data_IF_576941817890
#
_entry.id   IF_576941817890
#
_cell.length_a   1.000
_cell.length_b   1.000
_cell.length_c   1.000
_cell.angle_alpha   90.00
_cell.angle_beta   90.00
_cell.angle_gamma   90.00
#
_symmetry.space_group_name_H-M   'P 1'
#
loop_
_entity.id
_entity.type
_entity.pdbx_description
1 polymer ?
#
# COMPACT_ATOMS: atom_id res chain seq x y z
N UNK A 1 20.50 -79.34 -30.18
CA UNK A 1 19.75 -78.81 -29.77
C UNK A 1 19.11 -78.91 -28.38
N UNK A 2 19.06 -77.69 -27.50
CA UNK A 2 18.36 -76.74 -27.23
C UNK A 2 17.45 -76.99 -25.68
N UNK A 3 17.55 -76.56 -24.80
CA UNK A 3 17.39 -74.87 -24.56
C UNK A 3 17.81 -74.59 -23.18
N UNK A 4 18.97 -73.40 -23.26
CA UNK A 4 19.05 -73.15 -21.94
C UNK A 4 17.54 -72.39 -21.61
N UNK A 5 17.23 -72.65 -20.61
CA UNK A 5 16.54 -72.49 -19.45
C UNK A 5 16.73 -71.28 -18.24
N UNK A 6 17.02 -69.64 -18.42
CA UNK A 6 17.01 -69.05 -17.94
C UNK A 6 15.55 -68.43 -17.11
N UNK A 7 15.44 -68.83 -15.41
CA UNK A 7 14.17 -67.93 -14.83
C UNK A 7 13.88 -66.55 -15.10
N UNK A 8 12.81 -65.75 -16.14
CA UNK A 8 12.49 -65.22 -15.62
C UNK A 8 12.66 -64.02 -14.10
N UNK A 9 13.37 -63.45 -13.93
CA UNK A 9 13.30 -62.50 -12.64
C UNK A 9 12.45 -61.35 -12.85
N UNK A 10 11.47 -60.66 -13.00
CA UNK A 10 11.11 -59.56 -13.19
C UNK A 10 9.57 -59.79 -12.69
N UNK A 11 9.13 -59.41 -11.46
CA UNK A 11 8.01 -58.37 -11.49
C UNK A 11 7.87 -58.03 -9.79
N UNK A 12 9.32 -57.94 -9.04
CA UNK A 12 8.99 -58.09 -7.02
C UNK A 12 9.15 -56.47 -6.90
N UNK A 13 9.88 -55.80 -7.61
CA UNK A 13 10.29 -54.91 -7.69
C UNK A 13 9.31 -53.10 -7.12
N UNK A 14 8.43 -53.11 -8.40
CA UNK A 14 7.73 -52.22 -8.51
C UNK A 14 6.83 -52.15 -7.89
N UNK A 15 6.14 -53.06 -7.33
CA UNK A 15 4.87 -52.88 -5.94
C UNK A 15 5.76 -51.93 -5.01
N UNK A 16 6.85 -52.79 -4.44
CA UNK A 16 7.43 -52.25 -3.44
C UNK A 16 7.87 -50.57 -3.46
N UNK A 17 8.06 -50.27 -4.29
CA UNK A 17 8.20 -49.03 -4.92
C UNK A 17 6.91 -47.58 -5.18
N UNK A 18 5.72 -48.59 -5.50
CA UNK A 18 4.66 -47.96 -5.43
C UNK A 18 3.61 -47.19 -3.90
N UNK A 19 4.48 -48.44 -2.98
CA UNK A 19 3.99 -47.88 -1.50
C UNK A 19 4.42 -46.79 -0.85
N UNK A 20 6.05 -47.01 -1.26
CA UNK A 20 6.54 -45.81 -0.40
C UNK A 20 6.37 -44.74 -1.07
N UNK A 21 6.18 -44.53 -2.73
CA UNK A 21 5.65 -43.48 -3.17
C UNK A 21 4.42 -42.48 -2.73
N UNK A 22 3.22 -43.82 -2.59
CA UNK A 22 2.21 -43.26 -1.72
C UNK A 22 2.14 -42.73 -0.56
N UNK A 23 2.93 -43.29 0.78
CA UNK A 23 3.18 -43.03 1.81
C UNK A 23 3.70 -41.59 1.73
N UNK A 24 5.22 -41.89 1.11
CA UNK A 24 5.80 -39.94 0.97
C UNK A 24 4.68 -39.16 0.26
N UNK A 25 4.21 -39.49 -0.70
CA UNK A 25 2.77 -38.42 -1.35
C UNK A 25 2.05 -38.03 0.13
N UNK A 26 1.19 -38.90 0.71
CA UNK A 26 0.79 -38.58 1.49
C UNK A 26 1.15 -37.79 2.71
N UNK A 27 2.48 -38.06 2.88
CA UNK A 27 3.35 -37.03 4.05
C UNK A 27 3.35 -35.99 3.78
N UNK A 28 3.57 -35.72 2.65
CA UNK A 28 3.65 -34.13 1.65
C UNK A 28 2.77 -33.31 1.52
N UNK A 29 1.24 -34.25 1.52
CA UNK A 29 0.37 -33.26 1.47
C UNK A 29 -0.08 -33.21 3.09
N UNK A 30 -0.06 -34.12 3.93
CA UNK A 30 0.02 -33.54 5.68
C UNK A 30 0.63 -32.63 5.73
N UNK A 31 1.91 -32.59 5.24
CA UNK A 31 2.79 -31.48 5.44
C UNK A 31 2.48 -29.97 4.75
N UNK A 32 1.52 -30.35 3.67
CA UNK A 32 1.30 -29.00 2.81
C UNK A 32 -0.05 -28.41 3.49
N UNK A 33 -0.95 -29.24 4.08
CA UNK A 33 -1.98 -28.74 4.66
C UNK A 33 -1.93 -28.38 5.63
N UNK A 34 -1.10 -28.66 7.09
CA UNK A 34 -0.51 -28.25 8.42
C UNK A 34 0.34 -26.61 7.99
N UNK A 35 1.29 -26.25 6.73
CA UNK A 35 1.72 -25.38 6.46
C UNK A 35 0.60 -24.20 6.06
N UNK A 36 -0.23 -24.84 5.24
CA UNK A 36 -1.56 -23.52 5.10
C UNK A 36 -1.98 -23.49 6.14
N UNK A 37 -2.44 -24.26 7.20
CA UNK A 37 -3.43 -23.85 8.36
C UNK A 37 -2.53 -22.71 9.46
N UNK A 38 -1.05 -22.86 9.18
CA UNK A 38 0.16 -22.23 9.88
C UNK A 38 -0.38 -21.17 8.61
N UNK A 39 -0.14 -20.48 7.83
CA UNK A 39 -0.40 -19.32 7.06
C UNK A 39 -1.57 -18.84 7.30
N UNK A 40 -2.68 -19.20 7.49
CA UNK A 40 -4.45 -19.06 7.69
C UNK A 40 -4.05 -18.55 8.97
N UNK A 41 -3.36 -19.14 10.03
CA UNK A 41 -3.15 -18.82 11.65
C UNK A 41 -2.54 -17.29 11.53
N UNK A 42 -1.08 -17.09 11.30
CA UNK A 42 -0.36 -16.19 11.16
C UNK A 42 -0.91 -15.08 10.21
N UNK A 43 -2.28 -15.42 9.09
CA UNK A 43 -2.52 -14.01 8.40
C UNK A 43 -3.75 -13.57 9.10
N UNK A 44 -4.56 -14.49 9.96
CA UNK A 44 -5.30 -13.91 11.42
C UNK A 44 -4.58 -13.29 12.16
N UNK A 45 -3.72 -13.45 12.66
CA UNK A 45 -2.99 -12.87 13.97
C UNK A 45 -2.20 -11.51 13.72
N UNK A 46 -1.81 -11.41 11.90
CA UNK A 46 -2.03 -10.00 11.52
C UNK A 46 -2.56 -9.39 11.52
N UNK A 47 -3.89 -9.64 11.00
CA UNK A 47 -5.20 -8.73 10.35
C UNK A 47 -5.28 -8.10 12.22
N UNK A 48 -5.58 -9.10 13.22
CA UNK A 48 -5.96 -8.76 14.61
C UNK A 48 -4.87 -7.84 14.66
N UNK A 49 -3.48 -7.62 14.84
CA UNK A 49 -2.82 -6.83 15.19
C UNK A 49 -2.68 -5.25 14.13
N UNK A 50 -3.24 -5.23 13.40
CA UNK A 50 -3.44 -4.38 12.23
C UNK A 50 -4.54 -3.63 12.86
N UNK A 51 -5.75 -3.80 13.10
CA UNK A 51 -7.19 -3.60 13.59
C UNK A 51 -6.66 -2.76 14.92
N UNK A 52 -5.96 -3.96 15.83
CA UNK A 52 -4.71 -3.00 17.54
C UNK A 52 -4.81 -2.01 16.89
N UNK A 53 -4.11 -1.72 16.30
CA UNK A 53 -2.95 -0.74 15.92
C UNK A 53 -4.03 0.59 15.17
N UNK A 54 -4.85 0.02 14.42
CA UNK A 54 -5.71 0.91 14.23
C UNK A 54 -6.01 1.80 15.06
N UNK A 55 -7.25 0.66 16.22
CA UNK A 55 -7.86 1.08 16.88
C UNK A 55 -7.21 2.20 17.57
N UNK A 56 -5.76 2.07 18.07
CA UNK A 56 -4.69 2.89 19.18
C UNK A 56 -4.86 4.15 18.48
N UNK A 57 -4.00 4.12 17.11
CA UNK A 57 -4.22 5.44 16.32
C UNK A 57 -4.97 5.88 16.67
N UNK A 58 -6.61 5.58 16.45
CA UNK A 58 -7.70 6.69 16.15
C UNK A 58 -8.03 6.92 17.71
N UNK A 59 -8.24 6.08 19.11
CA UNK A 59 -7.95 6.67 19.79
C UNK A 59 -6.60 8.20 20.46
N UNK A 60 -5.59 8.11 20.11
CA UNK A 60 -4.70 9.06 20.64
C UNK A 60 -5.10 9.90 19.07
N UNK A 61 -5.35 9.75 18.51
CA UNK A 61 -6.02 11.13 17.23
C UNK A 61 -6.70 11.65 17.85
N UNK A 62 -8.37 11.02 18.45
CA UNK A 62 -9.84 11.71 18.67
C UNK A 62 -8.82 12.58 20.20
N UNK A 63 -7.60 12.11 21.05
CA UNK A 63 -7.62 12.65 22.19
C UNK A 63 -6.62 14.15 21.87
N UNK A 64 -5.59 13.70 21.27
CA UNK A 64 -4.62 14.84 20.67
C UNK A 64 -5.86 15.88 19.55
N UNK A 65 -6.42 15.37 18.70
CA UNK A 65 -7.59 16.70 18.03
C UNK A 65 -7.28 17.93 18.51
N UNK A 66 -8.27 17.75 19.99
CA UNK A 66 -8.81 18.98 20.71
C UNK A 66 -7.92 19.95 21.20
N UNK A 67 -6.80 19.13 21.68
CA UNK A 67 -5.61 19.93 22.12
C UNK A 67 -4.63 20.67 20.69
N UNK A 68 -4.78 20.06 19.62
CA UNK A 68 -4.33 20.34 18.75
C UNK A 68 -4.78 21.57 18.00
N UNK A 69 -6.28 21.70 17.82
CA UNK A 69 -7.24 22.97 17.38
C UNK A 69 -7.62 24.22 18.55
N UNK A 70 -6.92 23.59 19.89
CA UNK A 70 -6.57 24.75 20.92
C UNK A 70 -4.89 25.53 20.29
N UNK A 71 -4.37 24.67 20.38
CA UNK A 71 -3.13 25.72 19.82
C UNK A 71 -3.30 26.03 18.67
N UNK A 72 -3.49 25.69 17.53
CA UNK A 72 -4.17 26.40 16.70
C UNK A 72 -5.04 27.61 16.56
N UNK A 73 -5.87 27.69 17.45
CA UNK A 73 -6.76 28.23 17.79
C UNK A 73 -5.76 30.12 18.90
N UNK A 74 -5.09 29.43 19.36
CA UNK A 74 -4.28 30.48 20.45
C UNK A 74 -3.13 31.49 19.17
N UNK A 75 -2.66 30.30 18.33
CA UNK A 75 -1.30 30.70 17.18
C UNK A 75 -2.49 31.98 16.66
N UNK A 76 -3.80 31.35 16.09
CA UNK A 76 -4.33 32.60 15.16
C UNK A 76 -4.82 34.15 15.92
N UNK A 77 -5.28 33.57 17.36
CA UNK A 77 -5.46 34.71 18.13
C UNK A 77 -3.95 35.60 18.74
N UNK A 78 -2.73 35.25 18.27
CA UNK A 78 -1.73 35.74 18.48
C UNK A 78 -1.44 36.42 17.02
N UNK A 79 -1.54 36.09 15.91
CA UNK A 79 -1.34 36.84 14.97
C UNK A 79 -2.00 37.91 14.58
N UNK A 80 -3.72 37.73 15.60
CA UNK A 80 -4.69 38.43 15.26
C UNK A 80 -4.61 40.11 16.03
N UNK A 81 -4.40 39.42 17.19
CA UNK A 81 -3.79 40.48 18.02
C UNK A 81 -2.74 41.30 17.68
N UNK A 82 -1.57 40.53 17.05
CA UNK A 82 -0.27 41.35 16.42
C UNK A 82 -0.45 42.41 15.32
N UNK A 83 -1.76 41.92 14.10
CA UNK A 83 -2.40 42.68 13.48
C UNK A 83 -3.14 44.05 13.58
N UNK A 84 -3.91 43.58 14.78
CA UNK A 84 -4.42 44.80 15.57
C UNK A 84 -3.41 45.56 16.02
N UNK A 85 -2.62 45.36 16.75
CA UNK A 85 -1.45 46.23 17.02
C UNK A 85 -1.10 46.75 15.91
N UNK A 86 -0.42 46.56 14.59
CA UNK A 86 0.30 47.11 13.85
C UNK A 86 -0.79 48.00 12.89
N UNK A 87 -1.60 47.77 12.81
CA UNK A 87 -2.74 48.27 11.66
C UNK A 87 -3.63 49.42 12.57
N UNK A 88 -4.14 49.02 13.67
CA UNK A 88 -5.41 50.12 13.91
C UNK A 88 -4.81 50.95 15.15
N UNK A 89 -3.53 50.60 16.03
CA UNK A 89 -3.10 51.69 17.06
C UNK A 89 -2.33 52.93 16.12
N UNK A 90 -1.97 53.91 16.78
CA UNK A 90 -1.34 55.13 15.94
C UNK A 90 -0.23 54.40 16.37
N UNK A 91 0.96 54.04 16.04
CA UNK A 91 2.43 53.75 16.64
C UNK A 91 3.51 54.88 15.75
N UNK A 92 4.40 55.58 16.13
CA UNK A 92 5.49 55.71 16.10
C UNK A 92 6.54 55.07 15.04
N UNK A 93 7.27 55.22 14.42
CA UNK A 93 7.69 54.21 13.32
C UNK A 93 8.89 53.66 14.06
N UNK A 94 9.48 54.22 14.98
CA UNK A 94 10.30 53.27 15.91
C UNK A 94 9.59 51.82 16.72
N UNK A 95 8.69 52.53 17.18
CA UNK A 95 7.76 51.30 18.14
C UNK A 95 7.05 50.21 17.15
N UNK A 96 7.00 50.80 16.22
CA UNK A 96 6.30 49.92 14.95
C UNK A 96 7.22 48.70 14.58
N UNK A 97 8.79 49.16 14.09
CA UNK A 97 9.93 48.48 13.62
C UNK A 97 9.83 47.80 15.48
N UNK A 98 10.03 48.10 16.47
CA UNK A 98 10.54 47.35 17.28
C UNK A 98 9.27 46.04 17.67
N UNK A 99 7.97 46.35 17.53
CA UNK A 99 7.09 45.53 17.86
C UNK A 99 7.51 44.13 16.46
N UNK A 100 7.42 44.39 15.31
CA UNK A 100 7.89 44.25 14.31
C UNK A 100 8.68 42.88 14.26
N UNK A 101 10.04 43.52 15.07
CA UNK A 101 11.33 42.77 15.81
C UNK A 101 10.86 41.48 15.93
N UNK A 102 10.06 41.94 17.88
CA UNK A 102 9.55 40.85 18.39
C UNK A 102 8.80 39.70 17.73
N UNK A 103 7.72 40.58 17.01
CA UNK A 103 6.91 38.99 16.24
C UNK A 103 7.57 38.34 15.42
N UNK A 104 8.14 38.99 14.75
CA UNK A 104 9.57 37.80 13.91
C UNK A 104 10.45 37.06 14.83
N UNK A 105 10.98 37.42 15.82
CA UNK A 105 11.69 36.76 16.67
C UNK A 105 10.59 35.79 17.54
N UNK A 106 9.95 36.27 17.29
CA UNK A 106 8.53 35.16 17.74
C UNK A 106 8.18 33.60 16.85
N UNK A 107 7.98 34.21 15.90
CA UNK A 107 8.39 32.83 14.62
C UNK A 107 9.68 32.60 14.58
N UNK A 108 10.82 33.34 14.22
CA UNK A 108 11.95 32.30 14.15
C UNK A 108 12.41 31.47 15.63
N UNK A 109 11.89 31.94 16.37
CA UNK A 109 11.92 30.59 17.57
C UNK A 109 10.85 29.43 17.69
N UNK A 110 9.96 29.62 16.85
CA UNK A 110 8.95 28.54 16.63
C UNK A 110 8.31 28.64 17.86
N UNK A 111 7.65 29.85 18.47
CA UNK A 111 7.01 30.02 19.62
C UNK A 111 5.62 29.89 19.02
N UNK A 112 5.36 30.68 17.51
CA UNK A 112 4.40 30.67 16.81
C UNK A 112 4.94 30.60 15.15
N UNK A 113 3.29 30.14 14.49
CA UNK A 113 3.90 30.03 13.66
C UNK A 113 4.13 30.84 12.67
N UNK A 114 5.01 30.43 11.58
CA UNK A 114 5.51 31.48 10.65
C UNK A 114 4.05 32.03 9.57
N UNK A 115 3.19 33.10 10.16
CA UNK A 115 2.47 33.27 9.06
C UNK A 115 2.73 33.71 7.47
N UNK A 116 2.35 32.45 6.75
CA UNK A 116 2.61 32.20 5.53
C UNK A 116 1.92 33.11 4.74
N UNK A 117 2.19 34.49 3.86
CA UNK A 117 0.95 35.37 3.49
C UNK A 117 0.29 34.20 2.61
N UNK A 118 -1.00 33.90 2.79
CA UNK A 118 -2.08 33.17 1.87
C UNK A 118 -1.56 32.68 1.14
N UNK A 119 -0.82 31.41 1.48
CA UNK A 119 -1.34 30.22 0.27
C UNK A 119 -2.79 30.07 0.82
N UNK A 120 -3.54 30.95 -0.09
CA UNK A 120 -5.12 30.24 -0.21
C UNK A 120 -5.33 28.49 -0.52
N UNK A 121 -5.99 28.16 -0.04
CA UNK A 121 -6.22 26.83 -0.11
C UNK A 121 -5.90 25.40 -0.85
N UNK A 122 -5.23 24.85 0.26
CA UNK A 122 -5.22 23.46 -0.52
C UNK A 122 -4.82 22.54 0.84
N UNK A 123 -6.19 22.61 1.47
CA UNK A 123 -6.81 22.06 2.79
C UNK A 123 -7.21 20.91 2.17
N UNK A 124 -7.30 20.24 0.81
CA UNK A 124 -7.82 19.23 0.27
C UNK A 124 -6.66 18.14 0.15
N UNK A 125 -6.59 17.30 1.15
CA UNK A 125 -6.20 15.68 -0.06
C UNK A 125 -4.69 15.56 0.76
N UNK A 126 -4.35 15.18 1.73
CA UNK A 126 -3.65 14.24 2.61
C UNK A 126 -4.83 13.12 3.32
N UNK A 127 -5.90 12.87 1.57
CA UNK A 127 -6.00 11.07 2.23
C UNK A 127 -5.05 9.94 2.26
N UNK A 128 -4.12 10.06 3.04
CA UNK A 128 -2.88 8.79 2.83
C UNK A 128 -3.99 7.51 2.58
N UNK A 129 -3.99 7.26 1.51
CA UNK A 129 -4.58 5.93 0.73
C UNK A 129 -3.76 4.70 1.48
N UNK A 130 -3.88 4.46 2.70
CA UNK A 130 -2.72 2.97 3.18
C UNK A 130 -4.05 2.32 2.53
N UNK A 131 -5.19 2.01 2.11
CA UNK A 131 -6.21 1.08 1.75
C UNK A 131 -5.55 -0.36 0.71
N UNK A 132 -4.68 0.25 0.20
CA UNK A 132 -4.06 -1.35 -1.59
C UNK A 132 -2.71 -1.74 -0.74
N UNK A 133 -1.91 -1.71 -0.05
CA UNK A 133 -0.65 -2.33 0.02
C UNK A 133 -0.59 -4.08 -0.12
N UNK A 134 -1.68 -4.53 0.53
CA UNK A 134 -2.05 -5.62 0.70
C UNK A 134 -3.05 -7.02 0.31
N UNK A 135 -3.67 -6.02 -0.71
CA UNK A 135 -4.87 -6.66 -1.55
C UNK A 135 -4.45 -7.68 -2.49
N UNK A 136 -3.75 -8.58 -1.80
CA UNK A 136 -3.26 -10.02 -2.30
C UNK A 136 -3.84 -11.31 -2.19
N UNK A 137 -5.58 -11.37 -1.88
CA UNK A 137 -6.44 -12.06 -1.10
C UNK A 137 -7.09 -12.52 -2.55
N UNK A 138 -7.32 -12.32 -4.00
CA UNK A 138 -7.32 -12.76 -4.49
C UNK A 138 -6.69 -14.17 -5.38
N UNK A 139 -5.77 -14.73 -5.11
CA UNK A 139 -4.98 -15.61 -6.78
C UNK A 139 -5.38 -17.35 -6.00
N UNK A 140 -5.83 -17.18 -4.99
CA UNK A 140 -5.95 -18.44 -4.51
C UNK A 140 -7.56 -19.13 -4.70
N UNK A 141 -8.34 -19.40 -4.99
CA UNK A 141 -9.54 -19.54 -5.23
C UNK A 141 -10.07 -20.13 -6.37
N UNK A 142 -9.16 -20.46 -7.44
CA UNK A 142 -9.34 -21.20 -8.51
C UNK A 142 -8.81 -22.39 -9.56
N UNK A 143 -8.70 -23.37 -7.95
CA UNK A 143 -7.90 -24.95 -8.59
C UNK A 143 -8.77 -25.80 -7.96
N UNK A 144 -10.24 -26.21 -8.14
CA UNK A 144 -11.00 -26.42 -8.24
C UNK A 144 -12.48 -26.70 -8.88
N UNK A 145 -12.08 -27.06 -10.66
CA UNK A 145 -13.19 -26.97 -11.27
C UNK A 145 -12.86 -26.80 -12.09
N UNK A 146 -13.08 -28.36 -13.56
CA UNK A 146 -13.48 -28.34 -14.48
C UNK A 146 -12.14 -28.60 -15.85
N UNK A 147 -11.88 -29.41 -16.36
CA UNK A 147 -11.54 -29.32 -17.81
C UNK A 147 -12.21 -28.92 -18.97
N UNK A 148 -11.62 -28.05 -19.66
CA UNK A 148 -12.40 -27.75 -21.34
C UNK A 148 -12.56 -26.24 -21.23
N UNK A 149 -11.60 -25.69 -21.91
CA UNK A 149 -11.90 -25.14 -23.22
C UNK A 149 -10.70 -23.51 -23.35
N UNK A 150 -10.11 -23.52 -24.50
CA UNK A 150 -9.11 -23.00 -25.36
C UNK A 150 -8.61 -21.82 -24.92
N UNK A 151 -7.08 -21.75 -25.04
CA UNK A 151 -6.66 -20.45 -25.05
C UNK A 151 -6.70 -19.07 -25.33
N UNK A 152 -7.19 -17.98 -24.73
CA UNK A 152 -7.37 -16.57 -25.02
C UNK A 152 -6.24 -15.80 -25.33
N UNK A 153 -5.26 -16.16 -26.00
CA UNK A 153 -4.02 -15.90 -25.95
C UNK A 153 -3.74 -14.90 -27.04
N UNK A 154 -4.68 -13.72 -27.66
CA UNK A 154 -4.78 -13.01 -29.32
C UNK A 154 -5.48 -11.94 -29.02
N UNK A 155 -5.99 -11.15 -28.06
CA UNK A 155 -6.52 -10.07 -28.43
C UNK A 155 -5.91 -8.57 -28.14
N UNK A 156 -4.26 -8.77 -27.36
CA UNK A 156 -3.84 -7.64 -27.16
C UNK A 156 -2.61 -7.86 -28.03
N UNK A 157 -1.60 -8.78 -28.52
CA UNK A 157 -1.33 -8.41 -29.99
C UNK A 157 -1.59 -7.39 -31.02
N UNK A 158 -3.39 -7.87 -31.52
CA UNK A 158 -4.01 -6.88 -32.76
C UNK A 158 -3.78 -5.54 -32.62
N UNK A 159 -4.19 -5.01 -30.92
CA UNK A 159 -4.31 -3.55 -31.33
C UNK A 159 -3.29 -2.45 -31.29
N UNK A 160 -1.63 -3.21 -30.65
CA UNK A 160 -0.48 -2.96 -30.79
C UNK A 160 0.06 -2.80 -32.26
N UNK A 161 -0.22 -3.97 -32.83
CA UNK A 161 -0.32 -4.19 -34.28
C UNK A 161 -0.89 -2.79 -35.20
N UNK A 162 -2.17 -2.22 -35.22
CA UNK A 162 -3.00 -1.47 -35.16
C UNK A 162 -2.67 -0.02 -34.93
N UNK A 163 -2.44 0.48 -34.07
CA UNK A 163 -1.64 1.81 -33.46
C UNK A 163 -0.11 1.78 -34.37
N UNK A 164 0.61 0.84 -34.36
CA UNK A 164 1.66 1.52 -35.32
C UNK A 164 1.75 1.09 -36.42
N UNK A 165 0.65 0.64 -37.38
CA UNK A 165 0.46 1.09 -38.64
C UNK A 165 0.01 2.24 -38.89
N UNK A 166 -1.15 2.99 -38.26
CA UNK A 166 -1.51 4.15 -38.20
C UNK A 166 -0.30 5.03 -38.04
N UNK A 167 0.89 5.16 -37.04
CA UNK A 167 1.87 6.43 -37.18
C UNK A 167 2.71 6.03 -38.00
N UNK A 168 3.37 5.10 -38.82
CA UNK A 168 3.85 4.72 -39.74
C UNK A 168 3.40 5.64 -41.21
N UNK A 169 1.72 5.77 -41.42
CA UNK A 169 1.02 6.17 -42.14
C UNK A 169 0.91 8.11 -42.48
N UNK A 170 1.13 8.45 -41.18
CA UNK A 170 1.02 10.04 -40.71
C UNK A 170 2.38 10.24 -41.19
N UNK A 171 3.79 9.59 -41.26
CA UNK A 171 4.57 10.08 -41.23
C UNK A 171 5.28 10.30 -42.81
N UNK A 172 4.70 9.68 -43.70
CA UNK A 172 4.73 9.75 -45.32
C UNK A 172 3.95 9.98 -45.96
N UNK A 173 2.90 11.15 -45.37
CA UNK A 173 2.28 11.55 -46.45
C UNK A 173 2.39 13.54 -45.79
N UNK A 174 3.54 13.88 -45.45
CA UNK A 174 4.07 14.89 -45.46
C UNK A 174 5.55 15.43 -45.56
N UNK A 175 5.81 15.51 -46.88
CA UNK A 175 6.64 15.53 -48.33
C UNK A 175 6.02 16.01 -49.31
#
# INVERSE_FOLDING_TARGET
>A
MSMEQFPQRSDSTESLGLSSFHERRRCLEEEHQWLLKQIKRKRTELKNFLDQMRSIGMEIFRRVSPIQQQIQELDREIHELFSEILTKRKLGKKSKEDIVGVYHSLQLMGVISPQSEELKEDDEQWQEDFGDVFSDEQEFKSAKKNNQKKPIIQRKRMKIMILTKGIKNLINQGK
#
